data_IF_484053967694
#
_entry.id   IF_484053967694
#
_cell.length_a   1.000
_cell.length_b   1.000
_cell.length_c   1.000
_cell.angle_alpha   90.00
_cell.angle_beta   90.00
_cell.angle_gamma   90.00
#
_symmetry.space_group_name_H-M   'P 1'
#
loop_
_entity.id
_entity.type
_entity.pdbx_description
1 polymer ?
#
# COMPACT_ATOMS: atom_id res chain seq x y z
N UNK A 1 5.93 -6.52 -21.58
CA UNK A 1 4.81 -7.04 -20.63
C UNK A 1 5.98 -7.20 -19.53
N UNK A 2 6.01 -5.94 -18.30
CA UNK A 2 6.62 -5.95 -17.12
C UNK A 2 7.12 -7.09 -16.31
N UNK A 3 7.60 -7.99 -16.12
CA UNK A 3 7.63 -9.27 -15.46
C UNK A 3 7.93 -8.55 -13.74
N UNK A 4 7.44 -8.72 -12.68
CA UNK A 4 7.47 -8.83 -11.62
C UNK A 4 8.88 -8.76 -10.65
N UNK A 5 9.50 -7.95 -10.32
CA UNK A 5 11.17 -7.06 -10.20
C UNK A 5 10.75 -7.76 -8.56
N UNK A 6 11.98 -9.07 -8.60
CA UNK A 6 11.88 -9.24 -6.92
C UNK A 6 13.10 -8.22 -5.90
N UNK A 7 12.03 -7.43 -5.57
CA UNK A 7 13.49 -6.29 -4.51
C UNK A 7 14.28 -6.97 -3.45
N UNK A 8 15.27 -7.34 -3.60
CA UNK A 8 16.21 -7.79 -2.80
C UNK A 8 15.97 -6.39 -1.29
N UNK A 9 16.17 -6.70 0.05
CA UNK A 9 15.89 -5.53 1.04
C UNK A 9 17.48 -5.18 1.55
N UNK A 10 18.41 -5.61 1.21
CA UNK A 10 19.68 -5.49 1.52
C UNK A 10 20.37 -4.71 0.03
N UNK A 11 19.62 -4.82 -0.98
CA UNK A 11 20.05 -3.25 -2.29
C UNK A 11 19.80 -2.72 -2.45
N UNK A 12 20.15 -1.02 -2.49
CA UNK A 12 19.19 0.24 -2.83
C UNK A 12 18.30 -0.33 -3.86
N UNK A 13 16.37 0.49 -3.57
CA UNK A 13 15.30 0.24 -4.90
C UNK A 13 16.32 0.57 -6.08
N UNK A 14 16.48 1.89 -6.33
CA UNK A 14 16.77 2.46 -7.40
C UNK A 14 18.01 1.55 -8.58
N UNK A 15 18.45 0.68 -7.32
CA UNK A 15 19.81 0.09 -8.59
C UNK A 15 19.12 -1.35 -9.14
N UNK A 16 18.04 -1.95 -8.53
CA UNK A 16 17.34 -2.54 -8.84
C UNK A 16 16.25 -2.90 -10.21
N UNK A 17 15.78 -1.95 -10.46
CA UNK A 17 15.21 -1.38 -11.12
C UNK A 17 15.48 -1.89 -12.55
N UNK A 18 14.62 -2.23 -13.38
CA UNK A 18 14.41 -2.47 -14.95
C UNK A 18 14.04 -1.16 -15.47
N UNK A 19 14.14 -1.46 -16.56
CA UNK A 19 12.93 -0.58 -18.37
C UNK A 19 13.35 0.79 -17.92
N UNK A 20 14.46 1.35 -17.48
CA UNK A 20 14.64 2.84 -17.75
C UNK A 20 13.70 3.33 -16.54
N UNK A 21 13.61 2.84 -15.35
CA UNK A 21 12.46 3.73 -14.50
C UNK A 21 13.79 4.46 -13.65
N UNK A 22 13.75 5.75 -13.79
CA UNK A 22 14.60 6.57 -12.74
C UNK A 22 14.57 7.24 -11.57
N UNK A 23 13.21 6.89 -11.23
CA UNK A 23 12.52 7.40 -9.87
C UNK A 23 11.73 6.31 -9.33
N UNK A 24 11.71 6.12 -8.40
CA UNK A 24 10.38 5.51 -7.01
C UNK A 24 10.42 6.21 -5.85
N UNK A 25 9.30 5.52 -5.02
CA UNK A 25 8.37 5.78 -3.81
C UNK A 25 7.61 4.90 -3.32
N UNK A 26 7.86 4.74 -2.07
CA UNK A 26 7.48 3.45 -1.21
C UNK A 26 5.99 4.33 -0.10
N UNK A 27 4.95 4.04 -1.10
CA UNK A 27 3.37 4.63 -1.05
C UNK A 27 3.35 3.30 0.58
N UNK A 28 2.67 4.38 1.38
CA UNK A 28 2.17 3.65 3.00
C UNK A 28 0.89 3.30 2.56
N UNK A 29 0.20 2.17 3.07
CA UNK A 29 -1.10 1.96 2.86
C UNK A 29 -1.69 2.76 3.98
N UNK A 30 -2.92 3.01 3.80
CA UNK A 30 -3.19 4.01 5.08
C UNK A 30 -4.27 3.00 6.10
N UNK A 31 -3.70 3.29 7.87
CA UNK A 31 -4.72 2.90 8.30
C UNK A 31 -6.12 2.53 7.71
N UNK A 32 -7.56 2.23 8.66
CA UNK A 32 -8.53 2.73 8.87
C UNK A 32 -9.61 3.20 9.73
N UNK A 33 -10.15 3.84 9.58
CA UNK A 33 -10.86 4.63 10.81
C UNK A 33 -12.34 4.57 10.52
N UNK A 34 -12.95 3.85 11.09
CA UNK A 34 -13.93 3.45 10.74
C UNK A 34 -15.51 4.51 11.44
N UNK A 35 -16.47 4.76 11.48
CA UNK A 35 -17.29 5.58 12.12
C UNK A 35 -17.56 5.25 13.71
N UNK A 36 -17.82 6.15 14.19
CA UNK A 36 -17.59 5.89 15.50
C UNK A 36 -18.68 4.79 16.41
N UNK A 37 -18.58 3.79 16.83
CA UNK A 37 -19.92 2.96 17.38
C UNK A 37 -19.86 1.61 16.02
N UNK A 38 -19.26 1.69 15.37
CA UNK A 38 -19.28 0.91 13.82
C UNK A 38 -18.80 -0.85 14.27
N UNK A 39 -18.07 -0.68 15.00
CA UNK A 39 -17.06 -2.15 15.73
C UNK A 39 -18.83 -3.04 16.62
N UNK A 40 -19.27 -2.03 17.20
CA UNK A 40 -20.03 -2.11 17.84
C UNK A 40 -21.27 -2.46 17.46
N UNK A 41 -21.43 -1.77 16.60
CA UNK A 41 -22.85 -2.17 15.69
C UNK A 41 -22.84 -3.76 15.01
N UNK A 42 -21.72 -3.91 14.48
CA UNK A 42 -21.41 -5.64 14.01
C UNK A 42 -20.90 -6.78 14.52
N UNK A 43 -20.76 -6.12 15.60
CA UNK A 43 -20.54 -7.85 16.73
C UNK A 43 -21.60 -8.39 17.33
N UNK A 44 -21.86 -9.59 17.22
CA UNK A 44 -22.67 -10.37 17.26
C UNK A 44 -22.25 -10.99 18.99
N UNK A 45 -20.76 -11.19 18.84
CA UNK A 45 -20.37 -12.56 19.84
C UNK A 45 -18.75 -11.24 19.98
N UNK A 46 -18.40 -11.40 21.45
CA UNK A 46 -16.99 -11.10 22.02
C UNK A 46 -15.96 -11.89 21.25
N UNK A 47 -16.06 -12.82 20.48
CA UNK A 47 -14.87 -13.81 20.10
C UNK A 47 -14.71 -13.72 18.68
N UNK A 48 -15.52 -12.61 18.12
CA UNK A 48 -16.14 -12.62 16.46
C UNK A 48 -14.74 -11.76 15.96
N UNK A 49 -13.78 -12.20 15.18
CA UNK A 49 -13.11 -11.16 14.42
C UNK A 49 -13.96 -10.28 13.26
N UNK A 50 -14.07 -9.02 13.56
CA UNK A 50 -14.24 -7.91 13.24
C UNK A 50 -13.60 -7.14 11.95
N UNK A 51 -13.60 -7.14 10.80
CA UNK A 51 -13.32 -5.92 10.10
C UNK A 51 -13.49 -5.42 9.14
N UNK A 52 -13.80 -4.35 8.42
CA UNK A 52 -14.64 -4.07 7.38
C UNK A 52 -14.46 -4.68 6.27
N UNK A 53 -15.48 -4.49 5.61
CA UNK A 53 -15.63 -5.13 4.03
C UNK A 53 -15.01 -3.64 3.11
N UNK A 54 -14.90 -4.35 2.09
CA UNK A 54 -14.17 -3.31 0.68
C UNK A 54 -15.20 -2.10 0.60
N UNK A 55 -16.09 -2.76 0.30
CA UNK A 55 -17.29 -1.49 0.31
C UNK A 55 -17.68 -0.60 1.53
N UNK A 56 -17.45 -1.09 2.60
CA UNK A 56 -18.03 -0.19 4.08
C UNK A 56 -16.40 1.03 4.32
N UNK A 57 -15.42 0.26 4.22
CA UNK A 57 -14.09 0.71 4.05
C UNK A 57 -14.57 2.38 2.71
N UNK A 58 -14.54 1.79 1.39
CA UNK A 58 -14.65 3.04 0.52
C UNK A 58 -16.08 3.96 0.64
N UNK A 59 -16.95 3.58 1.43
CA UNK A 59 -18.97 4.28 2.11
C UNK A 59 -18.43 5.21 3.34
N UNK A 60 -17.69 4.71 3.68
CA UNK A 60 -17.50 4.83 5.68
C UNK A 60 -16.57 4.97 6.39
N UNK A 61 -15.27 4.27 5.86
CA UNK A 61 -14.03 4.56 6.04
C UNK A 61 -13.19 5.85 6.07
N UNK A 62 -12.20 5.99 6.84
CA UNK A 62 -11.43 7.47 6.43
C UNK A 62 -10.14 7.00 6.58
N UNK A 63 -9.35 7.25 5.65
CA UNK A 63 -8.21 6.39 5.50
C UNK A 63 -7.21 7.57 6.56
N UNK A 64 -6.53 6.83 7.83
CA UNK A 64 -5.55 7.56 8.29
C UNK A 64 -3.90 7.12 8.12
N UNK A 65 -3.03 8.29 7.94
CA UNK A 65 -1.99 8.17 7.49
C UNK A 65 -1.08 8.26 8.94
N UNK A 66 0.24 7.42 7.90
CA UNK A 66 1.21 6.94 9.28
C UNK A 66 2.16 7.76 9.31
N UNK A 67 2.08 8.69 9.35
CA UNK A 67 2.35 10.00 10.32
C UNK A 67 1.51 10.31 11.05
N UNK A 68 0.17 10.68 11.41
CA UNK A 68 -0.56 10.65 12.07
C UNK A 68 -0.59 9.46 13.46
N UNK A 69 -0.83 7.87 12.58
CA UNK A 69 -0.58 7.13 13.79
C UNK A 69 0.96 7.27 14.58
N UNK A 70 1.93 7.12 13.73
CA UNK A 70 3.41 7.49 14.58
C UNK A 70 2.99 9.10 16.02
N UNK A 71 2.02 9.77 15.54
CA UNK A 71 2.30 11.04 16.31
C UNK A 71 1.27 10.43 17.58
N UNK A 72 0.21 9.56 16.95
CA UNK A 72 -0.35 9.21 18.20
C UNK A 72 -0.42 8.02 19.11
N UNK A 73 1.06 7.17 18.81
CA UNK A 73 1.34 5.97 19.49
C UNK A 73 3.17 6.12 19.87
N UNK A 74 3.17 7.38 19.65
CA UNK A 74 4.54 8.13 20.16
C UNK A 74 6.12 7.02 19.22
N UNK A 75 5.36 6.60 18.09
CA UNK A 75 7.02 5.99 17.21
C UNK A 75 7.14 6.77 16.04
N UNK A 76 8.40 6.91 16.12
CA UNK A 76 9.77 8.12 15.63
C UNK A 76 9.83 7.87 14.33
N UNK A 77 9.61 7.05 13.56
CA UNK A 77 9.82 6.73 12.40
C UNK A 77 9.24 5.88 11.34
N UNK A 78 9.23 5.77 10.63
CA UNK A 78 8.28 4.77 9.41
C UNK A 78 8.79 3.30 10.11
N UNK A 79 10.12 3.45 10.21
CA UNK A 79 10.82 2.09 10.64
C UNK A 79 10.20 1.18 11.49
N UNK A 80 10.03 2.42 13.12
CA UNK A 80 9.20 1.70 13.93
C UNK A 80 8.07 1.48 14.06
N UNK A 81 7.19 1.87 12.93
CA UNK A 81 6.08 1.64 12.68
C UNK A 81 5.73 0.47 11.77
N UNK A 82 6.55 0.15 10.89
CA UNK A 82 6.67 -0.67 9.76
C UNK A 82 6.93 -2.04 11.01
N UNK A 83 7.88 -2.42 11.65
CA UNK A 83 8.33 -3.56 13.08
C UNK A 83 6.97 -3.63 13.76
N UNK A 84 6.12 -2.47 14.43
CA UNK A 84 5.29 -2.62 15.13
C UNK A 84 3.85 -3.48 14.13
N UNK A 85 4.29 -3.05 12.79
CA UNK A 85 2.98 -3.81 12.00
C UNK A 85 3.19 -5.64 11.80
N UNK A 86 4.82 -5.29 11.33
CA UNK A 86 5.26 -6.94 11.09
C UNK A 86 4.69 -7.92 12.46
N UNK A 87 5.04 -6.92 13.49
CA UNK A 87 4.78 -8.04 14.74
C UNK A 87 3.18 -8.51 15.17
N UNK A 88 2.30 -8.45 14.29
CA UNK A 88 1.08 -8.70 14.02
C UNK A 88 1.47 -10.59 13.62
N UNK A 89 2.62 -10.89 13.15
CA UNK A 89 3.11 -12.63 12.85
C UNK A 89 3.54 -13.41 14.12
N UNK A 90 3.65 -12.52 15.27
CA UNK A 90 3.67 -13.54 16.39
C UNK A 90 4.69 -13.42 17.34
N UNK A 91 5.37 -12.33 17.67
CA UNK A 91 6.68 -11.93 18.23
C UNK A 91 6.47 -10.24 19.27
N UNK A 92 6.45 -9.93 20.56
CA UNK A 92 6.03 -8.62 21.31
C UNK A 92 7.49 -7.92 20.71
N UNK A 93 7.28 -7.00 20.08
CA UNK A 93 8.28 -5.58 20.37
C UNK A 93 7.15 -4.32 21.23
N UNK A 94 8.10 -3.39 21.59
CA UNK A 94 8.02 -2.58 22.28
C UNK A 94 6.95 -1.69 21.22
N UNK A 95 7.66 -1.01 20.30
CA UNK A 95 6.88 -0.67 19.41
C UNK A 95 5.63 -1.34 19.23
N UNK A 96 5.36 -2.56 18.66
CA UNK A 96 3.51 -3.15 19.25
C UNK A 96 3.03 -2.92 19.89
N UNK A 97 3.49 -2.84 21.12
CA UNK A 97 2.97 -2.61 22.34
C UNK A 97 2.10 -1.36 22.48
N UNK A 98 2.94 -0.22 22.21
CA UNK A 98 2.72 1.23 21.61
C UNK A 98 1.56 1.09 20.74
N UNK A 99 1.52 0.46 19.58
CA UNK A 99 0.38 0.52 18.42
C UNK A 99 -0.35 -0.46 18.57
N UNK A 100 -0.47 -1.30 19.08
CA UNK A 100 -1.68 -2.32 20.21
C UNK A 100 -2.58 -1.55 21.18
N UNK A 101 -1.85 -0.60 22.17
CA UNK A 101 -2.39 -0.08 23.13
C UNK A 101 -3.25 1.02 22.10
N UNK A 102 -3.07 1.60 21.43
CA UNK A 102 -3.58 2.83 20.67
C UNK A 102 -5.07 1.91 20.21
N UNK A 103 -4.81 0.93 19.09
CA UNK A 103 -5.80 -0.27 18.57
C UNK A 103 -6.52 -0.15 19.64
N UNK A 104 -6.83 -0.87 20.64
CA UNK A 104 -7.11 -1.52 21.73
C UNK A 104 -8.73 -0.62 22.60
N UNK A 105 -7.65 1.09 22.76
CA UNK A 105 -8.28 1.33 23.05
C UNK A 105 -9.52 2.50 22.17
N UNK A 106 -9.31 2.27 20.73
CA UNK A 106 -10.02 2.83 19.71
C UNK A 106 -10.55 1.47 18.34
N UNK A 107 -11.71 1.10 19.09
CA UNK A 107 -12.46 0.04 18.61
C UNK A 107 -12.56 0.12 16.89
N UNK A 108 -13.31 0.95 16.98
CA UNK A 108 -13.36 1.12 15.25
C UNK A 108 -11.95 1.70 14.69
N UNK A 109 -10.88 1.40 15.01
CA UNK A 109 -9.52 1.90 13.96
C UNK A 109 -8.79 0.11 13.58
N UNK A 110 -8.54 0.53 12.29
CA UNK A 110 -7.99 -0.73 11.97
C UNK A 110 -6.81 -0.59 10.93
N UNK A 111 -6.14 -1.93 11.04
CA UNK A 111 -4.69 -1.73 10.54
C UNK A 111 -4.92 -1.78 8.98
N UNK A 112 -4.11 -1.39 7.99
CA UNK A 112 -3.95 -1.50 7.05
C UNK A 112 -4.27 -3.06 6.01
N UNK A 113 -4.56 -3.49 5.10
CA UNK A 113 -4.54 -4.72 4.55
C UNK A 113 -3.02 -5.24 4.32
N UNK A 114 -2.98 -6.10 4.71
CA UNK A 114 -1.74 -7.12 4.01
C UNK A 114 -1.78 -8.03 2.83
N UNK A 115 -2.93 -8.10 2.32
CA UNK A 115 -3.18 -9.05 1.45
C UNK A 115 -3.05 -8.43 -0.05
N UNK A 116 -3.79 -6.99 0.07
CA UNK A 116 -3.89 -6.37 -1.47
C UNK A 116 -3.54 -4.83 -1.17
N UNK A 117 -3.10 -3.93 -2.27
CA UNK A 117 -3.17 -2.71 -2.46
C UNK A 117 -3.98 -2.27 -1.60
N UNK A 118 -4.30 -1.20 -0.85
CA UNK A 118 -5.18 0.07 -0.15
C UNK A 118 -6.27 -0.07 -1.08
N UNK A 119 -7.07 -0.13 -1.08
CA UNK A 119 -8.15 0.94 -1.62
C UNK A 119 -8.43 2.30 -1.42
N UNK A 120 -7.85 2.74 -0.56
CA UNK A 120 -7.72 4.44 -0.58
C UNK A 120 -6.69 4.85 -1.83
N UNK A 121 -5.94 4.02 -1.49
CA UNK A 121 -4.57 4.19 -2.97
C UNK A 121 -4.63 3.48 -3.92
N UNK A 122 -5.42 3.57 -4.16
CA UNK A 122 -5.92 2.31 -5.83
C UNK A 122 -6.25 3.48 -7.01
N UNK A 123 -7.26 4.05 -6.49
CA UNK A 123 -7.93 5.04 -6.92
C UNK A 123 -6.79 6.30 -7.42
N UNK A 124 -5.94 6.29 -6.84
CA UNK A 124 -4.65 7.50 -7.17
C UNK A 124 -3.74 6.71 -8.04
N UNK A 125 -3.56 5.22 -7.66
CA UNK A 125 -2.83 4.82 -8.66
C UNK A 125 -3.09 4.55 -10.45
N UNK A 126 -4.33 4.00 -10.21
CA UNK A 126 -5.23 3.93 -11.85
C UNK A 126 -4.94 5.14 -12.68
N UNK A 127 -5.32 6.62 -11.86
CA UNK A 127 -5.02 8.21 -12.23
C UNK A 127 -3.48 8.20 -12.81
N UNK A 128 -2.66 7.43 -11.85
CA UNK A 128 -1.11 7.94 -12.57
C UNK A 128 -0.55 6.98 -13.67
N UNK A 129 -1.16 6.16 -13.54
CA UNK A 129 -0.72 4.82 -14.84
C UNK A 129 -1.26 5.59 -16.26
N UNK A 130 -3.14 6.16 -15.76
CA UNK A 130 -3.40 6.86 -16.89
C UNK A 130 -2.91 8.31 -17.26
N UNK A 131 -2.40 8.73 -16.58
CA UNK A 131 -1.95 10.02 -16.51
C UNK A 131 -1.18 10.52 -18.20
N UNK A 132 -0.61 9.87 -18.70
CA UNK A 132 -0.10 9.85 -20.14
C UNK A 132 -1.11 9.16 -21.06
N UNK A 133 -2.47 8.92 -20.70
CA UNK A 133 -3.38 8.50 -21.65
C UNK A 133 -3.56 7.09 -22.08
N UNK A 134 -3.15 6.07 -21.40
CA UNK A 134 -3.17 4.88 -21.26
C UNK A 134 -4.78 4.26 -21.02
N UNK A 135 -5.18 3.53 -21.44
CA UNK A 135 -6.55 3.40 -21.54
C UNK A 135 -6.31 1.59 -20.68
N UNK A 136 -5.23 0.87 -21.45
CA UNK A 136 -5.10 -0.33 -20.90
C UNK A 136 -4.02 -0.53 -19.90
N UNK A 137 -4.27 -1.28 -18.85
CA UNK A 137 -2.92 -1.74 -18.04
C UNK A 137 -3.21 -3.02 -17.91
N UNK A 138 -1.38 -3.76 -17.93
CA UNK A 138 -0.73 -4.87 -17.95
C UNK A 138 -0.60 -5.28 -16.97
N UNK A 139 -0.89 -6.34 -15.86
CA UNK A 139 -0.40 -6.98 -14.64
C UNK A 139 0.49 -8.46 -14.74
N UNK A 140 1.24 -8.51 -13.67
CA UNK A 140 1.75 -9.86 -13.75
C UNK A 140 2.15 -9.80 -12.14
N UNK A 141 1.83 -11.19 -12.07
CA UNK A 141 1.24 -11.58 -10.69
C UNK A 141 2.10 -13.39 -10.66
N UNK A 142 3.19 -13.57 -9.97
CA UNK A 142 4.19 -14.45 -10.04
C UNK A 142 3.69 -15.92 -9.17
N UNK A 143 2.53 -15.18 -7.95
CA UNK A 143 2.76 -16.31 -7.12
C UNK A 143 1.49 -17.21 -7.55
N UNK A 144 0.32 -17.13 -8.38
CA UNK A 144 -0.25 -18.24 -9.38
C UNK A 144 0.05 -18.04 -10.89
N UNK A 145 1.22 -17.14 -11.38
CA UNK A 145 1.82 -17.17 -12.91
C UNK A 145 0.52 -16.57 -13.44
N UNK A 146 -0.03 -15.59 -12.91
CA UNK A 146 -1.05 -14.75 -13.62
C UNK A 146 -0.80 -13.47 -14.05
N UNK A 147 -1.15 -13.45 -15.37
CA UNK A 147 -0.12 -11.99 -16.38
C UNK A 147 -1.75 -11.56 -17.13
N UNK A 148 -1.76 -10.74 -17.62
CA UNK A 148 -2.67 -10.25 -18.06
C UNK A 148 -3.03 -8.41 -18.47
N UNK A 149 -4.01 -8.23 -18.52
CA UNK A 149 -4.02 -6.52 -19.57
C UNK A 149 -5.64 -6.63 -18.62
N UNK A 150 -6.17 -5.18 -18.70
CA UNK A 150 -7.55 -4.91 -18.52
C UNK A 150 -7.51 -3.49 -19.48
N UNK A 151 -8.67 -2.64 -19.57
CA UNK A 151 -8.78 -1.79 -19.90
C UNK A 151 -10.01 -1.22 -18.66
N UNK A 152 -8.93 0.12 -18.69
CA UNK A 152 -9.39 0.55 -17.24
C UNK A 152 -10.90 1.45 -17.60
N UNK A 153 -11.62 1.68 -18.04
CA UNK A 153 -13.02 1.77 -18.42
C UNK A 153 -13.40 0.16 -18.01
N UNK A 154 -13.48 -0.67 -18.32
CA UNK A 154 -14.44 -1.54 -18.12
C UNK A 154 -14.47 -2.33 -16.86
N UNK A 155 -13.28 -1.56 -15.78
CA UNK A 155 -13.56 -2.42 -14.59
C UNK A 155 -14.10 -1.12 -13.41
N UNK A 156 -14.68 -1.77 -12.22
CA UNK A 156 -14.61 -0.92 -11.24
C UNK A 156 -13.45 -0.95 -9.72
N UNK A 157 -13.29 0.30 -9.36
CA UNK A 157 -12.13 0.33 -8.39
C UNK A 157 -12.47 -1.69 -7.14
N UNK A 158 -13.17 -1.98 -7.29
CA UNK A 158 -12.87 -3.02 -6.15
C UNK A 158 -12.34 -4.32 -7.15
N UNK A 159 -12.87 -4.31 -8.41
CA UNK A 159 -12.33 -5.43 -9.69
C UNK A 159 -10.65 -4.60 -9.67
N UNK A 160 -10.55 -3.43 -10.12
CA UNK A 160 -8.81 -3.56 -9.96
C UNK A 160 -8.09 -3.82 -8.51
N UNK A 161 -8.88 -3.44 -7.56
CA UNK A 161 -8.03 -4.34 -6.32
C UNK A 161 -7.91 -5.61 -5.86
N UNK A 162 -8.81 -6.51 -6.44
CA UNK A 162 -8.94 -8.07 -6.25
C UNK A 162 -7.67 -8.35 -7.72
N UNK A 163 -7.27 -7.46 -8.63
CA UNK A 163 -6.02 -8.05 -9.87
C UNK A 163 -5.04 -7.40 -9.16
N UNK A 164 -4.92 -6.73 -8.10
CA UNK A 164 -3.38 -6.38 -7.23
C UNK A 164 -3.42 -6.82 -5.87
N UNK A 165 -2.78 -8.42 -5.67
CA UNK A 165 -2.27 -8.54 -4.52
C UNK A 165 -0.75 -8.10 -4.42
N UNK A 166 -0.98 -8.27 -3.19
CA UNK A 166 0.41 -7.55 -2.56
C UNK A 166 1.43 -8.01 -3.46
N UNK A 167 1.75 -9.21 -4.02
CA UNK A 167 2.60 -9.43 -4.57
C UNK A 167 2.20 -9.79 -6.18
N UNK A 168 2.11 -8.59 -6.79
CA UNK A 168 2.09 -8.25 -8.10
C UNK A 168 2.75 -6.91 -8.49
N UNK A 169 2.61 -6.61 -10.19
CA UNK A 169 3.10 -5.40 -10.88
C UNK A 169 2.37 -5.25 -11.93
N UNK A 170 1.81 -3.87 -11.78
CA UNK A 170 1.07 -3.48 -12.77
C UNK A 170 1.30 -2.13 -13.39
N UNK A 171 1.17 -2.10 -15.20
CA UNK A 171 1.97 -0.92 -15.50
C UNK A 171 0.88 -0.46 -16.99
N UNK A 172 1.40 0.68 -17.18
CA UNK A 172 0.63 1.27 -18.35
C UNK A 172 1.35 0.93 -19.61
N UNK A 173 0.84 0.76 -20.80
CA UNK A 173 0.98 0.61 -21.66
C UNK A 173 2.47 0.91 -22.54
N UNK A 174 2.98 2.01 -21.80
CA UNK A 174 4.30 2.32 -22.10
C UNK A 174 5.20 2.44 -20.96
N UNK A 175 5.04 1.91 -19.95
CA UNK A 175 5.60 1.56 -19.29
C UNK A 175 6.24 2.77 -18.30
N UNK A 176 5.54 4.01 -18.39
CA UNK A 176 5.79 5.02 -18.11
C UNK A 176 5.56 5.36 -16.56
N UNK A 177 4.72 4.43 -15.78
CA UNK A 177 4.89 3.92 -14.45
C UNK A 177 4.57 3.10 -13.99
N UNK A 178 4.98 2.12 -13.13
CA UNK A 178 4.40 0.84 -12.54
C UNK A 178 3.95 0.98 -10.99
N UNK A 179 3.25 0.07 -10.33
CA UNK A 179 3.34 -0.11 -9.44
C UNK A 179 3.20 -1.52 -9.01
N UNK A 180 4.37 -2.18 -7.93
CA UNK A 180 4.50 -2.89 -7.32
C UNK A 180 4.37 -2.77 -6.36
N UNK A 181 3.31 -4.23 -5.79
CA UNK A 181 2.92 -4.45 -3.99
C UNK A 181 4.17 -5.57 -3.84
N UNK A 182 4.40 -5.28 -2.52
CA UNK A 182 5.48 -5.95 -2.16
C UNK A 182 4.86 -6.78 -0.85
N UNK A 183 4.95 -8.38 -1.00
CA UNK A 183 4.96 -9.88 -0.12
C UNK A 183 4.81 -9.28 1.22
N UNK A 184 3.68 -9.78 1.61
CA UNK A 184 4.08 -9.77 3.44
C UNK A 184 3.85 -8.05 3.78
N UNK A 185 3.45 -7.24 3.13
CA UNK A 185 3.96 -5.86 3.77
C UNK A 185 2.73 -4.63 3.27
N UNK A 186 2.66 -3.38 3.99
CA UNK A 186 1.87 -2.65 3.68
C UNK A 186 2.12 -1.08 3.31
N UNK A 187 3.08 -1.71 2.03
CA UNK A 187 3.17 -0.61 1.41
C UNK A 187 3.49 -1.09 -0.40
N UNK A 188 3.28 -0.20 -0.83
CA UNK A 188 3.31 -0.53 -2.65
C UNK A 188 4.81 0.26 -3.11
N UNK A 189 5.70 -0.38 -4.09
CA UNK A 189 6.13 0.57 -5.09
C UNK A 189 5.84 1.19 -5.96
N UNK A 190 5.75 2.54 -6.46
CA UNK A 190 5.22 3.30 -7.04
C UNK A 190 6.98 3.64 -8.00
N UNK A 191 6.88 2.82 -9.54
CA UNK A 191 8.16 3.24 -10.26
C UNK A 191 7.67 4.34 -11.64
N UNK A 192 8.84 5.17 -12.13
CA UNK A 192 8.37 6.34 -12.70
C UNK A 192 9.63 6.47 -13.77
N UNK A 193 9.38 6.43 -15.42
CA UNK A 193 10.40 6.36 -15.77
C UNK A 193 10.98 8.30 -16.02
N UNK A 194 10.03 8.95 -15.16
CA UNK A 194 10.38 10.50 -15.07
C UNK A 194 11.60 10.70 -13.99
N UNK A 195 11.90 11.30 -13.46
CA UNK A 195 12.93 11.70 -12.31
C UNK A 195 11.97 12.43 -11.36
N UNK A 196 10.69 12.98 -11.61
CA UNK A 196 9.86 13.64 -10.78
C UNK A 196 8.55 12.96 -10.66
N UNK A 197 8.74 12.26 -9.73
CA UNK A 197 7.72 11.47 -9.14
C UNK A 197 7.39 12.03 -8.02
N UNK A 198 7.67 13.05 -7.15
CA UNK A 198 7.13 13.72 -6.13
C UNK A 198 6.36 14.75 -6.68
N UNK A 199 5.81 15.19 -7.77
CA UNK A 199 5.29 16.19 -7.65
C UNK A 199 3.73 15.57 -8.20
N UNK A 200 4.11 13.87 -8.46
CA UNK A 200 2.91 13.03 -9.21
C UNK A 200 2.47 12.82 -7.56
N UNK A 201 3.40 12.28 -6.57
CA UNK A 201 3.08 11.75 -5.53
C UNK A 201 1.87 13.14 -4.31
N UNK A 202 2.40 14.41 -4.73
CA UNK A 202 1.85 15.61 -3.58
C UNK A 202 0.53 15.55 -4.76
N UNK A 203 0.55 15.48 -5.86
CA UNK A 203 -0.76 16.33 -6.19
C UNK A 203 -1.89 14.79 -5.70
N UNK A 204 -1.40 14.24 -5.63
CA UNK A 204 -2.78 12.98 -5.28
C UNK A 204 -2.51 12.91 -3.77
N UNK A 205 -2.26 13.47 -2.96
CA UNK A 205 -1.85 13.75 -1.25
C UNK A 205 -1.73 12.45 -0.97
N UNK A 206 -1.21 11.51 -1.90
CA UNK A 206 -0.19 10.30 -1.38
C UNK A 206 0.85 10.35 -0.53
N UNK A 207 0.77 9.54 0.95
CA UNK A 207 2.21 9.49 1.94
C UNK A 207 2.96 8.50 1.39
N UNK A 208 3.97 9.09 1.23
CA UNK A 208 4.50 8.12 0.21
C UNK A 208 6.58 8.68 1.24
N UNK A 209 7.64 8.02 0.66
CA UNK A 209 9.36 7.74 0.98
C UNK A 209 9.58 8.22 -0.45
N UNK A 210 10.17 8.86 -0.56
CA UNK A 210 10.65 8.78 -1.78
C UNK A 210 12.30 8.15 -1.68
N UNK A 211 12.47 7.82 -2.75
CA UNK A 211 13.58 6.99 -2.73
C UNK A 211 14.86 7.67 -3.32
N UNK A 212 15.62 7.72 -3.05
CA UNK A 212 17.15 8.22 -3.43
C UNK A 212 17.98 6.81 -3.97
N UNK A 213 19.32 7.10 -3.76
CA UNK A 213 20.74 6.16 -4.56
C UNK A 213 20.82 5.09 -3.03
N UNK A 214 20.60 5.57 -1.91
CA UNK A 214 21.13 4.84 -0.50
C UNK A 214 19.74 4.56 0.12
N UNK A 215 18.36 4.27 -0.71
CA UNK A 215 17.26 4.23 -0.02
C UNK A 215 17.03 2.36 -0.04
N UNK A 216 17.31 1.48 1.09
CA UNK A 216 16.67 0.22 0.82
C UNK A 216 15.69 0.01 1.24
N UNK A 217 15.22 -1.20 0.96
CA UNK A 217 13.95 -1.42 1.60
C UNK A 217 13.47 -1.68 2.90
N UNK A 218 14.63 -2.43 3.42
CA UNK A 218 15.01 -2.50 5.09
C UNK A 218 15.22 -1.15 5.98
N UNK A 219 15.58 0.48 5.14
CA UNK A 219 15.37 1.09 5.95
C UNK A 219 14.20 1.56 6.64
N UNK A 220 13.51 1.47 5.68
CA UNK A 220 12.06 2.30 5.62
C UNK A 220 10.97 1.21 6.21
N UNK A 221 11.40 -0.18 6.02
CA UNK A 221 10.30 -1.15 6.80
C UNK A 221 11.51 -2.08 7.54
#
# INVERSE_FOLDING_TARGET
MLDYIWIDGDLPILSQLSNDFNSAAVLFHPFIQMPSGWEKSKRENPYQHIYPSDEEMLKLGEPVSWKEVMGKCNLKSYKELSIALQHLTGVPSDEYKKLASYVKSNPDFYYPEEVNTSLFILNSLVKILCSKGANTLYFSEPIHDTNGSFKVNDMSSIEIANLSPNESIITDEKMDFAFMGIYDSFITLLLAKDTNIEDTIKSLNLEAFICDKETYLYSII
#
